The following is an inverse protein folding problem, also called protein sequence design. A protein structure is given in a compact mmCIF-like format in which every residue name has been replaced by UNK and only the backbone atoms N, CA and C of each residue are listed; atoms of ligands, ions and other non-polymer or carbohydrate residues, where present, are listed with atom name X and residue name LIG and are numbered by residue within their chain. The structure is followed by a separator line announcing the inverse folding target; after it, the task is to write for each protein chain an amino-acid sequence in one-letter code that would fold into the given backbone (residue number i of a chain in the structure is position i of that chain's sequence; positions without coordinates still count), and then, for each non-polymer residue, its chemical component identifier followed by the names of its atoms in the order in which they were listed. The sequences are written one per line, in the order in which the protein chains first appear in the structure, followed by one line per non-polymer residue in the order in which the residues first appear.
data_IF_419445961298
#
_entry.id   IF_419445961298
#
_cell.length_a   1.000
_cell.length_b   1.000
_cell.length_c   1.000
_cell.angle_alpha   90.00
_cell.angle_beta   90.00
_cell.angle_gamma   90.00
#
_symmetry.space_group_name_H-M   'P 1'
#
loop_
_entity.id
_entity.type
_entity.pdbx_description
1 polymer ?
#
# COMPACT_ATOMS: atom_id res chain seq x y z
N UNK A 1 0.36 -18.92 17.32
CA UNK A 1 0.81 -19.50 16.11
C UNK A 1 0.68 -19.17 14.92
N UNK A 2 1.81 -18.41 14.72
CA UNK A 2 2.48 -17.88 13.30
C UNK A 2 2.77 -19.08 12.13
N UNK A 3 1.96 -19.79 11.68
CA UNK A 3 1.70 -20.53 10.87
C UNK A 3 3.63 -20.79 10.01
N UNK A 4 4.17 -21.42 9.45
CA UNK A 4 5.02 -21.01 9.00
C UNK A 4 5.30 -20.75 7.63
N UNK A 5 4.28 -20.40 7.05
CA UNK A 5 3.68 -19.76 5.67
C UNK A 5 3.95 -18.45 5.86
N UNK A 6 3.11 -18.02 7.14
CA UNK A 6 3.25 -16.09 6.91
C UNK A 6 5.02 -16.20 7.66
N UNK A 7 5.75 -16.87 7.43
CA UNK A 7 7.39 -16.55 8.06
C UNK A 7 8.31 -16.58 6.42
N UNK A 8 7.86 -17.30 5.53
CA UNK A 8 8.72 -16.94 4.39
C UNK A 8 8.61 -15.77 3.79
N UNK A 9 7.43 -15.29 3.74
CA UNK A 9 6.50 -14.01 2.97
C UNK A 9 7.08 -12.63 3.68
N UNK A 10 7.38 -12.79 5.05
CA UNK A 10 8.30 -12.02 5.53
C UNK A 10 10.09 -11.55 5.03
N UNK A 11 10.64 -12.27 4.85
CA UNK A 11 11.73 -12.53 4.61
C UNK A 11 12.57 -11.89 3.82
N UNK A 12 11.59 -11.99 2.41
CA UNK A 12 11.70 -11.02 1.02
C UNK A 12 11.18 -9.57 1.02
N UNK A 13 10.04 -9.21 2.20
CA UNK A 13 9.69 -7.99 2.33
C UNK A 13 11.13 -7.46 3.19
N UNK A 14 11.42 -8.13 4.15
CA UNK A 14 12.79 -7.74 4.68
C UNK A 14 13.97 -7.06 3.99
N UNK A 15 14.16 -8.13 3.15
CA UNK A 15 14.91 -8.12 1.88
C UNK A 15 15.28 -6.52 1.55
N UNK A 16 13.78 -6.37 0.85
CA UNK A 16 13.71 -5.44 -0.04
C UNK A 16 13.88 -4.31 0.75
N UNK A 17 13.09 -4.28 2.21
CA UNK A 17 13.26 -3.10 3.41
C UNK A 17 15.10 -3.36 3.71
N UNK A 18 15.79 -4.20 3.02
CA UNK A 18 17.39 -4.06 3.67
C UNK A 18 17.39 -4.31 4.91
N UNK A 19 16.46 -5.04 5.97
CA UNK A 19 16.53 -5.26 7.37
C UNK A 19 16.62 -6.72 7.24
N UNK A 20 16.64 -6.93 8.53
CA UNK A 20 17.12 -8.66 8.96
C UNK A 20 16.13 -8.97 9.11
N UNK A 21 15.24 -10.31 8.77
CA UNK A 21 13.83 -10.74 8.84
C UNK A 21 14.00 -11.39 10.46
N UNK A 22 15.15 -11.59 10.97
CA UNK A 22 15.03 -11.34 12.57
C UNK A 22 14.87 -10.62 13.47
N UNK A 23 14.85 -9.03 13.08
CA UNK A 23 14.24 -8.29 13.89
C UNK A 23 12.77 -7.86 14.29
N UNK A 24 12.36 -8.22 15.70
CA UNK A 24 11.32 -8.50 16.30
C UNK A 24 9.99 -7.14 16.06
N UNK A 25 10.71 -6.36 16.03
CA UNK A 25 10.27 -5.18 15.68
C UNK A 25 9.53 -4.81 14.01
N UNK A 26 10.25 -5.40 13.07
CA UNK A 26 9.86 -5.92 11.64
C UNK A 26 8.64 -6.83 11.44
N UNK A 27 8.72 -7.81 12.09
CA UNK A 27 7.68 -8.76 12.46
C UNK A 27 6.58 -7.93 12.27
N UNK A 28 6.33 -7.28 14.15
CA UNK A 28 5.31 -6.61 14.52
C UNK A 28 4.79 -5.66 13.63
N UNK A 29 6.19 -5.27 12.96
CA UNK A 29 5.12 -4.24 12.26
C UNK A 29 4.33 -4.76 10.80
N UNK A 30 4.90 -5.49 10.10
CA UNK A 30 3.97 -6.81 9.32
C UNK A 30 2.77 -7.30 9.71
N UNK A 31 3.17 -7.61 11.07
CA UNK A 31 1.91 -8.20 11.19
C UNK A 31 0.49 -7.11 11.53
N UNK A 32 0.87 -6.05 12.07
CA UNK A 32 0.38 -4.66 12.36
C UNK A 32 -0.57 -4.40 10.98
N UNK A 33 0.49 -4.06 10.12
CA UNK A 33 -0.12 -3.53 8.25
C UNK A 33 -1.20 -4.60 8.42
N UNK A 34 -0.77 -6.26 8.35
CA UNK A 34 -1.77 -7.52 7.30
C UNK A 34 -3.26 -7.19 8.12
N UNK A 35 -3.04 -7.01 9.65
CA UNK A 35 -4.18 -6.80 10.46
C UNK A 35 -5.29 -5.46 9.76
N UNK A 36 -4.39 -4.13 9.59
CA UNK A 36 -5.59 -3.03 9.55
C UNK A 36 -5.62 -3.46 7.61
N UNK A 37 -4.79 -3.94 6.72
CA UNK A 37 -5.31 -3.89 5.36
C UNK A 37 -6.06 -4.97 5.53
N UNK A 38 -6.40 -6.17 6.56
CA UNK A 38 -7.76 -7.31 6.24
C UNK A 38 -8.57 -6.82 6.53
N UNK A 39 -8.66 -5.95 7.73
CA UNK A 39 -10.01 -5.37 8.14
C UNK A 39 -10.50 -4.14 7.09
N UNK A 40 -10.01 -3.57 6.27
CA UNK A 40 -10.28 -2.74 5.19
C UNK A 40 -11.79 -3.63 4.44
N UNK A 41 -12.09 -2.90 3.98
CA UNK A 41 -13.19 -3.44 2.59
C UNK A 41 -12.87 -3.51 1.26
N UNK A 42 -13.31 -4.37 0.67
CA UNK A 42 -12.49 -4.72 -0.76
C UNK A 42 -12.39 -4.16 -1.39
N UNK A 43 -13.11 -2.75 -1.63
CA UNK A 43 -13.30 -1.89 -2.65
C UNK A 43 -12.19 -0.55 -2.19
N UNK A 44 -11.90 -0.93 -0.91
CA UNK A 44 -10.47 0.25 -0.30
C UNK A 44 -9.22 -0.51 -0.43
N UNK A 45 -9.47 -1.66 -0.27
CA UNK A 45 -8.03 -2.46 -0.59
C UNK A 45 -7.91 -2.01 -2.04
N UNK A 46 -8.93 -2.06 -3.12
CA UNK A 46 -8.35 -2.09 -4.80
C UNK A 46 -8.20 -0.34 -5.06
N UNK A 47 -8.93 0.36 -4.20
CA UNK A 47 -8.28 1.58 -4.34
C UNK A 47 -6.90 1.85 -3.80
N UNK A 48 -6.76 1.43 -2.97
CA UNK A 48 -5.11 0.64 -2.23
C UNK A 48 -4.32 0.72 -2.68
N UNK A 49 -4.71 -0.24 -4.32
CA UNK A 49 -3.56 -0.50 -4.94
C UNK A 49 -3.71 0.60 -6.27
N UNK A 50 -4.66 1.28 -6.80
CA UNK A 50 -4.90 2.16 -7.48
C UNK A 50 -3.40 3.35 -7.08
N UNK A 51 -3.96 3.82 -5.88
CA UNK A 51 -3.06 4.65 -5.24
C UNK A 51 -1.47 4.24 -5.13
N UNK A 52 -1.58 2.76 -4.92
CA UNK A 52 0.22 2.61 -4.73
C UNK A 52 1.03 2.10 -6.30
N UNK A 53 0.04 1.78 -7.49
CA UNK A 53 0.65 2.20 -8.80
C UNK A 53 0.88 3.28 -9.29
N UNK A 54 0.22 4.41 -8.99
CA UNK A 54 0.27 5.53 -9.74
C UNK A 54 1.29 6.60 -8.89
N UNK A 55 1.59 6.17 -7.32
CA UNK A 55 2.55 6.64 -6.52
C UNK A 55 4.18 6.23 -7.25
N UNK A 56 4.23 4.78 -7.22
CA UNK A 56 5.49 4.42 -7.38
C UNK A 56 5.56 3.87 -8.59
N UNK A 57 4.30 3.57 -9.46
CA UNK A 57 4.73 3.10 -10.78
C UNK A 57 4.37 3.88 -12.21
N UNK A 58 3.78 5.92 -11.29
CA UNK A 58 3.21 6.83 -12.17
C UNK A 58 4.60 7.27 -13.25
N UNK A 59 4.11 7.78 -13.98
CA UNK A 59 4.76 7.97 -15.46
C UNK A 59 4.93 9.75 -14.95
N UNK A 60 6.02 10.60 -14.73
CA UNK A 60 6.80 11.60 -15.06
C UNK A 60 8.16 11.65 -14.00
N UNK A 61 9.39 12.62 -14.66
CA UNK A 61 10.89 12.96 -13.75
C UNK A 61 10.26 14.19 -12.54
N UNK A 62 8.67 14.26 -12.88
CA UNK A 62 8.10 15.75 -11.89
C UNK A 62 7.34 15.36 -10.55
N UNK A 63 6.89 14.20 -10.03
CA UNK A 63 5.74 13.59 -9.57
C UNK A 63 6.59 14.10 -7.85
N UNK A 64 5.65 14.39 -7.40
CA UNK A 64 5.46 14.24 -6.01
C UNK A 64 5.95 12.60 -5.40
N UNK A 65 7.26 11.84 -4.87
CA UNK A 65 7.17 10.74 -4.68
C UNK A 65 6.30 10.26 -3.27
N UNK A 66 5.55 9.10 -3.32
CA UNK A 66 4.85 8.67 -2.57
C UNK A 66 2.99 9.55 -2.72
N UNK A 67 2.71 9.88 -3.56
CA UNK A 67 1.52 10.79 -3.82
C UNK A 67 0.85 10.36 -5.21
N UNK A 68 -0.75 10.12 -5.19
CA UNK A 68 -1.31 9.69 -5.82
C UNK A 68 -2.26 11.44 -6.16
N UNK A 69 -2.57 11.39 -7.01
CA UNK A 69 -2.80 12.77 -7.59
C UNK A 69 -4.49 12.80 -7.40
N UNK A 70 -5.48 13.19 -6.61
CA UNK A 70 -7.19 12.84 -6.84
C UNK A 70 -7.68 12.94 -8.49
N UNK A 71 -7.48 13.97 -9.43
CA UNK A 71 -7.61 13.30 -10.55
C UNK A 71 -7.63 12.14 -11.15
N UNK A 72 -6.53 11.90 -10.92
CA UNK A 72 -5.84 10.82 -11.86
C UNK A 72 -6.34 9.15 -11.21
N UNK A 73 -6.91 9.13 -9.62
CA UNK A 73 -7.68 8.37 -9.29
C UNK A 73 -8.61 8.74 -9.91
N UNK A 74 -9.48 9.95 -9.89
CA UNK A 74 -10.74 9.50 -10.65
C UNK A 74 -10.99 9.09 -11.74
N UNK A 75 -9.57 9.35 -12.76
CA UNK A 75 -9.24 8.48 -14.04
C UNK A 75 -9.09 7.08 -14.16
N UNK A 76 -8.89 6.36 -13.05
CA UNK A 76 -7.83 5.69 -13.33
C UNK A 76 -9.33 4.82 -12.12
N UNK A 77 -10.15 4.69 -11.91
CA UNK A 77 -10.66 3.96 -11.09
C UNK A 77 -12.54 4.53 -11.65
N UNK A 78 -12.63 5.22 -12.14
CA UNK A 78 -13.79 5.40 -12.84
C UNK A 78 -15.05 6.35 -11.66
N UNK A 79 -14.57 5.80 -10.17
CA UNK A 79 -15.54 6.63 -9.39
C UNK A 79 -16.50 8.09 -9.25
N UNK A 80 -17.13 8.00 -8.99
CA UNK A 80 -17.61 9.17 -8.72
C UNK A 80 -17.63 9.90 -7.78
N UNK A 81 -16.76 11.33 -7.05
CA UNK A 81 -17.00 12.12 -5.49
C UNK A 81 -17.39 11.18 -4.68
N UNK A 82 -18.93 10.88 -4.79
CA UNK A 82 -19.67 10.27 -3.54
C UNK A 82 -19.09 8.87 -3.34
N UNK A 83 -18.57 8.10 -4.29
CA UNK A 83 -17.86 6.81 -4.07
C UNK A 83 -16.59 6.85 -3.76
N UNK A 84 -15.41 7.50 -4.03
CA UNK A 84 -14.76 7.83 -3.48
C UNK A 84 -13.94 8.48 -2.17
N UNK A 85 -14.81 9.12 -1.85
CA UNK A 85 -14.30 9.64 -0.70
C UNK A 85 -14.69 9.32 0.91
N UNK A 86 -15.59 8.14 0.70
CA UNK A 86 -15.99 6.96 1.63
C UNK A 86 -14.53 6.16 1.77
N UNK A 87 -14.20 5.55 0.48
CA UNK A 87 -13.27 4.74 0.85
C UNK A 87 -11.94 5.79 0.66
N UNK A 88 -11.63 6.60 0.86
CA UNK A 88 -10.39 7.77 1.35
C UNK A 88 -10.10 7.11 2.75
N UNK A 89 -11.59 7.96 3.20
CA UNK A 89 -11.60 7.85 4.18
C UNK A 89 -11.38 6.53 5.31
N UNK A 90 -11.89 5.64 4.77
CA UNK A 90 -11.73 4.09 5.08
C UNK A 90 -9.91 3.94 5.39
N UNK A 91 -9.33 4.21 4.39
CA UNK A 91 -7.91 4.17 4.46
C UNK A 91 -7.28 4.91 4.96
N UNK A 92 -7.43 6.46 5.16
CA UNK A 92 -6.90 7.26 6.31
C UNK A 92 -7.27 6.94 7.61
N UNK A 93 -8.45 6.33 7.91
CA UNK A 93 -8.60 5.74 9.36
C UNK A 93 -8.16 4.64 9.66
N UNK A 94 -7.85 3.57 9.05
CA UNK A 94 -6.87 2.61 8.81
C UNK A 94 -4.53 3.07 8.60
N UNK A 95 -5.05 4.21 8.44
CA UNK A 95 -3.59 5.22 8.29
C UNK A 95 -3.03 4.49 7.11
N UNK A 96 -3.57 4.13 6.19
CA UNK A 96 -2.96 3.68 4.87
C UNK A 96 -2.18 4.97 4.00
N UNK A 97 -3.02 6.48 4.00
CA UNK A 97 -2.76 7.34 3.56
C UNK A 97 -3.08 8.89 4.83
N UNK A 98 -2.84 9.67 3.60
CA UNK A 98 -3.15 11.28 4.35
C UNK A 98 -3.84 11.59 3.40
N UNK A 99 -4.60 12.63 3.22
CA UNK A 99 -5.07 13.80 2.47
C UNK A 99 -4.49 15.43 2.24
N UNK A 100 -3.63 15.39 1.96
CA UNK A 100 -3.36 16.52 1.74
C UNK A 100 -3.65 18.00 0.82
N UNK A 101 -3.47 18.86 0.63
CA UNK A 101 -4.25 20.12 0.11
C UNK A 101 -5.74 20.47 0.40
N UNK A 102 -6.18 21.02 -0.66
CA UNK A 102 -7.43 21.94 -0.12
C UNK A 102 -8.30 21.38 -1.69
N UNK A 103 -9.72 20.61 -1.71
CA UNK A 103 -10.86 21.00 -2.55
C UNK A 103 -10.71 21.79 -3.76
N UNK A 104 -10.87 21.63 -4.99
CA UNK A 104 -10.54 19.88 -5.36
C UNK A 104 -9.17 19.88 -5.96
N UNK A 105 -8.10 19.98 -5.46
CA UNK A 105 -6.74 19.16 -5.65
C UNK A 105 -6.30 19.17 -4.40
N UNK A 106 -6.78 17.81 -4.00
CA UNK A 106 -6.27 17.24 -3.02
C UNK A 106 -5.53 16.04 -3.28
N UNK A 107 -4.10 16.01 -2.85
CA UNK A 107 -3.27 15.30 -2.75
C UNK A 107 -3.20 13.81 -2.15
N UNK A 108 -3.53 12.57 -2.31
CA UNK A 108 -3.36 11.49 -1.98
C UNK A 108 -2.05 11.17 -1.36
N UNK A 109 -1.82 11.14 -0.26
CA UNK A 109 -0.25 10.70 0.02
C UNK A 109 -0.46 9.13 0.83
N UNK A 110 0.84 8.76 0.12
CA UNK A 110 0.59 7.33 0.87
C UNK A 110 1.32 7.66 2.58
N UNK A 111 0.44 6.95 3.88
CA UNK A 111 1.15 7.71 5.05
C UNK A 111 2.62 6.64 5.16
N UNK A 112 3.40 7.48 6.07
CA UNK A 112 4.95 7.57 6.66
C UNK A 112 4.25 6.01 7.61
N UNK A 113 5.15 4.92 8.18
CA UNK A 113 4.75 4.27 8.91
C UNK A 113 5.33 4.71 10.15
N UNK A 114 5.28 4.60 11.61
CA UNK A 114 6.21 5.46 13.08
C UNK A 114 7.81 5.22 12.85
N UNK A 115 7.51 3.52 12.19
CA UNK A 115 9.31 3.12 12.03
C UNK A 115 9.93 3.88 10.74
N UNK A 116 9.62 4.56 10.02
CA UNK A 116 10.18 4.99 9.25
C UNK A 116 10.10 3.93 7.56
N UNK A 117 9.84 2.82 7.93
CA UNK A 117 9.85 2.06 6.85
C UNK A 117 8.37 1.97 6.24
N UNK A 118 8.17 2.31 4.59
CA UNK A 118 7.52 2.43 3.90
C UNK A 118 6.69 0.95 3.43
N UNK A 119 6.31 -0.02 4.03
CA UNK A 119 5.53 -1.31 3.58
C UNK A 119 5.25 -1.25 2.09
N UNK A 120 4.19 -0.49 1.71
CA UNK A 120 3.85 0.16 0.51
C UNK A 120 4.85 -0.12 -0.85
N UNK A 121 5.85 0.73 -0.40
CA UNK A 121 6.43 0.65 -1.46
C UNK A 121 7.66 -0.39 -1.77
N UNK A 122 7.77 -0.77 -0.19
CA UNK A 122 8.52 -2.19 -0.70
C UNK A 122 7.52 -3.39 -1.59
N UNK A 123 6.31 -3.35 -0.87
CA UNK A 123 5.63 -3.94 -1.95
C UNK A 123 5.37 -3.90 -3.15
N UNK A 124 5.37 -2.76 -3.48
CA UNK A 124 5.25 -1.97 -5.00
C UNK A 124 6.63 -2.87 -5.49
N UNK A 125 7.54 -2.44 -5.15
CA UNK A 125 9.44 -2.54 -5.88
C UNK A 125 8.84 -4.12 -5.89
N UNK A 126 9.18 -4.83 -4.78
CA UNK A 126 8.78 -6.26 -5.02
C UNK A 126 8.45 -6.92 -5.75
N UNK A 127 6.85 -6.33 -5.88
CA UNK A 127 6.13 -6.91 -7.21
C UNK A 127 6.37 -6.68 -8.66
N UNK A 128 6.76 -5.32 -8.99
CA UNK A 128 7.56 -4.95 -10.21
C UNK A 128 8.74 -5.43 -10.50
N UNK A 129 9.64 -6.23 -9.52
CA UNK A 129 10.72 -6.85 -9.88
C UNK A 129 10.58 -7.78 -10.22
N UNK A 130 9.40 -9.02 -10.22
CA UNK A 130 8.84 -9.90 -9.94
C UNK A 130 8.16 -10.08 -10.90
N UNK A 131 7.25 -9.20 -11.39
CA UNK A 131 6.53 -9.30 -12.41
C UNK A 131 4.70 -10.11 -11.75
N UNK A 132 4.81 -9.75 -10.76
CA UNK A 132 3.18 -10.17 -9.44
C UNK A 132 2.63 -8.56 -9.67
N UNK A 133 1.41 -8.95 -9.78
CA UNK A 133 0.17 -8.20 -9.39
C UNK A 133 0.25 -7.79 -8.09
N UNK A 134 0.36 -6.33 -7.95
CA UNK A 134 0.40 -5.65 -6.47
C UNK A 134 -1.70 -5.89 -6.04
N UNK A 135 -2.33 -6.08 -7.25
CA UNK A 135 -3.37 -6.40 -7.22
C UNK A 135 -3.98 -8.11 -6.01
N UNK A 136 -3.04 -8.98 -6.45
CA UNK A 136 -2.91 -10.30 -6.19
C UNK A 136 -2.08 -10.41 -4.81
N UNK A 137 -1.38 -9.54 -4.15
CA UNK A 137 -1.35 -9.07 -3.10
C UNK A 137 -2.05 -8.37 -1.80
N UNK A 138 -2.32 -7.07 -2.36
CA UNK A 138 -2.76 -6.13 -1.32
C UNK A 138 -4.22 -6.56 -1.18
N UNK A 139 -5.32 -7.40 -2.49
CA UNK A 139 -6.61 -7.49 -2.82
C UNK A 139 -7.12 -8.65 -1.99
N UNK A 140 -5.98 -9.76 -2.20
CA UNK A 140 -6.77 -11.18 -2.44
C UNK A 140 -5.35 -11.43 -1.32
N UNK A 141 -4.33 -10.96 -0.70
CA UNK A 141 -3.82 -11.64 0.61
C UNK A 141 -2.68 -12.12 -0.31
N UNK A 142 -2.06 -12.33 -1.10
CA UNK A 142 -1.27 -13.34 -1.36
C UNK A 142 0.43 -13.11 -1.44
N UNK A 143 0.40 -12.51 -0.52
CA UNK A 143 1.72 -12.24 0.08
C UNK A 143 2.55 -13.29 0.19
N UNK A 144 2.52 -15.22 -0.26
CA UNK A 144 2.76 -16.16 -0.35
C UNK A 144 3.39 -16.02 -1.91
N UNK A 145 3.13 -15.03 -2.75
CA UNK A 145 3.33 -14.93 -3.80
C UNK A 145 4.77 -14.04 -4.24
N UNK A 146 5.46 -13.10 -2.71
CA UNK A 146 6.19 -12.51 -3.15
C UNK A 146 7.52 -13.47 -2.40
N UNK A 147 7.47 -14.84 -2.48
CA UNK A 147 8.64 -15.77 -1.81
C UNK A 147 9.76 -15.99 -2.89
#
# INVERSE_FOLDING_TARGET
MQTAQGRMSFERLAAAAHISPDNPDFAAQVDGFIDRLTSLSAYARKLLVNIVELAYHGRGQQRKKDVAYLPELYESTGLGVEAMYPLLEELREARFIEVEDRYPFEDVKIAPEASGLNLLENIARCCEQQKISVHEVLVDGRFELMQ
#
